data_IF_048340302310
#
_entry.id   IF_048340302310
#
_cell.length_a   1.000
_cell.length_b   1.000
_cell.length_c   1.000
_cell.angle_alpha   90.00
_cell.angle_beta   90.00
_cell.angle_gamma   90.00
#
_symmetry.space_group_name_H-M   'P 1'
#
loop_
_entity.id
_entity.type
_entity.pdbx_description
1 polymer ?
#
# COMPACT_ATOMS: atom_id res chain seq x y z
N UNK A 1 7.89 2.44 -3.67
CA UNK A 1 8.09 3.92 -2.91
C UNK A 1 7.89 5.10 -3.45
N UNK A 2 8.39 5.25 -4.72
CA UNK A 2 8.38 6.64 -5.11
C UNK A 2 7.47 7.88 -5.92
N UNK A 3 6.21 6.47 -5.70
CA UNK A 3 5.10 7.50 -6.06
C UNK A 3 4.39 8.01 -4.80
N UNK A 4 4.88 7.25 -4.16
CA UNK A 4 3.99 7.80 -2.76
C UNK A 4 4.99 9.32 -1.84
N UNK A 5 6.20 9.11 -2.27
CA UNK A 5 7.21 10.12 -1.98
C UNK A 5 6.95 11.21 -2.79
N UNK A 6 6.69 11.20 -4.29
CA UNK A 6 6.49 12.53 -5.03
C UNK A 6 5.04 12.95 -4.76
N UNK A 7 4.18 12.26 -3.64
CA UNK A 7 2.45 12.34 -3.83
C UNK A 7 2.66 13.55 -2.25
N UNK A 8 4.09 13.18 -1.41
CA UNK A 8 3.98 13.23 0.09
C UNK A 8 4.31 14.67 0.09
N UNK A 9 4.79 15.36 -0.76
CA UNK A 9 5.46 16.86 -1.26
C UNK A 9 4.58 17.73 -2.36
N UNK A 10 3.35 16.84 -2.82
CA UNK A 10 2.73 17.31 -3.16
C UNK A 10 1.48 18.81 -2.92
N UNK A 11 1.20 19.44 -3.35
CA UNK A 11 0.04 20.76 -3.17
C UNK A 11 -1.40 20.30 -2.69
N UNK A 12 -1.58 19.11 -3.37
CA UNK A 12 -2.92 18.19 -3.11
C UNK A 12 -2.76 17.23 -1.50
N UNK A 13 -3.70 18.18 -0.83
CA UNK A 13 -3.82 18.15 1.02
C UNK A 13 -4.22 16.68 1.13
N UNK A 14 -5.28 16.47 0.70
CA UNK A 14 -5.75 14.81 0.29
C UNK A 14 -4.88 13.86 0.09
N UNK A 15 -4.19 14.09 -0.76
CA UNK A 15 -3.11 12.93 -1.10
C UNK A 15 -1.90 12.89 -0.56
N UNK A 16 -1.20 13.90 0.09
CA UNK A 16 -0.43 14.14 0.94
C UNK A 16 -0.26 13.49 2.09
N UNK A 17 -1.53 13.73 2.74
CA UNK A 17 -1.61 12.97 4.08
C UNK A 17 -1.96 11.48 3.64
N UNK A 18 -2.89 11.19 2.53
CA UNK A 18 -3.09 9.40 2.64
C UNK A 18 -1.10 9.00 1.96
N UNK A 19 -0.29 9.75 1.47
CA UNK A 19 0.73 9.21 1.08
C UNK A 19 1.66 9.03 2.33
N UNK A 20 1.89 9.79 3.25
CA UNK A 20 2.48 10.03 4.38
C UNK A 20 2.04 9.12 5.61
N UNK A 21 0.72 8.66 5.31
CA UNK A 21 0.28 7.77 6.68
C UNK A 21 0.58 6.69 5.48
N UNK A 22 0.51 6.15 4.32
CA UNK A 22 1.20 4.93 3.50
C UNK A 22 2.36 4.60 3.89
N UNK A 23 3.43 6.27 3.50
CA UNK A 23 4.98 5.48 3.87
C UNK A 23 4.64 5.32 5.36
N UNK A 24 4.06 5.71 6.71
CA UNK A 24 4.33 5.59 8.03
C UNK A 24 3.86 4.29 8.49
N UNK A 25 2.56 3.67 7.60
CA UNK A 25 2.64 2.37 7.80
C UNK A 25 3.58 1.83 7.86
N UNK A 26 3.97 1.58 6.96
CA UNK A 26 5.08 0.56 5.42
C UNK A 26 6.33 1.09 6.29
N UNK A 27 6.67 2.02 6.53
CA UNK A 27 8.44 2.23 7.09
C UNK A 27 8.88 1.28 7.40
N UNK A 28 8.56 0.41 8.58
CA UNK A 28 9.02 -0.78 9.11
C UNK A 28 8.71 -2.10 8.57
N UNK A 29 7.86 -2.02 7.64
CA UNK A 29 7.67 -3.34 7.17
C UNK A 29 8.78 -3.72 5.92
N UNK A 30 8.72 -5.09 6.12
CA UNK A 30 9.63 -6.15 5.24
C UNK A 30 9.28 -6.25 4.25
N UNK A 31 9.28 -6.19 2.52
CA UNK A 31 9.02 -6.10 0.87
C UNK A 31 8.45 -7.61 1.37
N UNK A 32 7.64 -8.04 0.72
CA UNK A 32 7.20 -9.44 0.67
C UNK A 32 7.95 -9.46 -0.81
N UNK A 33 9.45 -10.54 -0.28
CA UNK A 33 9.52 -11.27 -1.43
C UNK A 33 9.52 -12.07 -2.31
N UNK A 34 8.32 -12.81 -2.12
CA UNK A 34 7.33 -13.51 -2.62
C UNK A 34 5.53 -13.73 -2.41
N UNK A 35 4.94 -13.12 -3.45
CA UNK A 35 3.66 -12.99 -2.94
C UNK A 35 3.19 -14.14 -3.88
N UNK A 36 2.57 -15.24 -2.85
CA UNK A 36 2.04 -16.29 -3.83
C UNK A 36 -0.28 -15.81 -4.06
N UNK A 37 0.35 -15.40 -4.91
CA UNK A 37 -0.94 -15.02 -6.12
C UNK A 37 -2.10 -15.94 -6.06
N UNK A 38 -2.25 -17.30 -6.30
CA UNK A 38 -3.16 -18.47 -6.38
C UNK A 38 -3.59 -18.72 -4.96
N UNK A 39 -2.67 -18.55 -4.04
CA UNK A 39 -3.74 -18.33 -2.71
C UNK A 39 -4.00 -16.68 -1.83
N UNK A 40 -3.50 -15.74 -2.97
CA UNK A 40 -4.67 -14.94 -2.83
C UNK A 40 -5.48 -14.72 -2.87
N UNK A 41 -6.05 -15.40 -4.61
CA UNK A 41 -7.44 -15.51 -5.78
C UNK A 41 -8.23 -16.53 -4.56
N UNK A 42 -7.16 -17.66 -4.14
CA UNK A 42 -8.36 -18.39 -2.78
C UNK A 42 -8.70 -17.57 -2.22
N UNK A 43 -8.17 -16.75 -1.04
CA UNK A 43 -8.78 -16.15 -0.35
C UNK A 43 -9.64 -15.45 -0.39
N UNK A 44 -9.66 -14.36 -1.86
CA UNK A 44 -10.84 -13.46 -2.02
C UNK A 44 -12.26 -14.38 -2.44
N UNK A 45 -12.07 -15.50 -3.05
CA UNK A 45 -12.97 -15.60 -3.46
C UNK A 45 -13.85 -16.48 -2.06
N UNK A 46 -13.10 -16.63 -1.06
CA UNK A 46 -13.82 -17.19 0.27
C UNK A 46 -14.42 -16.10 0.67
N UNK A 47 -14.59 -14.71 0.15
CA UNK A 47 -14.98 -13.51 0.91
C UNK A 47 -16.61 -13.34 0.12
N UNK A 48 -17.51 -13.96 1.04
CA UNK A 48 -18.96 -13.67 0.51
C UNK A 48 -19.42 -12.10 0.76
N UNK A 49 -19.45 -11.20 -0.44
CA UNK A 49 -19.53 -9.93 -1.06
C UNK A 49 -20.93 -10.06 -0.99
#
# INVERSE_FOLDING_TARGET
MGKWENQSNGDDVLKRVIAQRFIGTFKTAKPIGRFDVEQYFKLMEKIPF
#
